data_IF_126196268081
#
_entry.id   IF_126196268081
#
_cell.length_a   1.000
_cell.length_b   1.000
_cell.length_c   1.000
_cell.angle_alpha   90.00
_cell.angle_beta   90.00
_cell.angle_gamma   90.00
#
_symmetry.space_group_name_H-M   'P 1'
#
loop_
_entity.id
_entity.type
_entity.pdbx_description
1 polymer ?
#
# COMPACT_ATOMS: atom_id res chain seq x y z
N UNK A 1 -8.91 27.49 44.08
CA UNK A 1 -8.81 26.15 43.82
C UNK A 1 -9.81 25.80 44.98
N UNK A 2 -10.35 26.62 46.34
CA UNK A 2 -11.18 25.66 46.58
C UNK A 2 -12.70 25.36 46.09
N UNK A 3 -13.10 25.95 45.45
CA UNK A 3 -14.55 26.09 44.45
C UNK A 3 -14.32 24.75 43.52
N UNK A 4 -13.07 24.86 43.02
CA UNK A 4 -13.04 23.91 42.37
C UNK A 4 -12.84 22.27 42.77
N UNK A 5 -11.94 22.49 43.83
CA UNK A 5 -11.70 21.58 45.03
C UNK A 5 -13.06 20.58 45.10
N UNK A 6 -14.36 21.87 46.09
CA UNK A 6 -15.69 21.29 46.86
C UNK A 6 -16.37 20.92 45.20
N UNK A 7 -16.30 21.51 44.15
CA UNK A 7 -17.24 21.00 43.10
C UNK A 7 -16.84 18.96 43.22
N UNK A 8 -15.44 19.02 42.58
CA UNK A 8 -15.26 17.32 42.40
C UNK A 8 -15.60 16.74 43.95
N UNK A 9 -15.25 17.05 45.00
CA UNK A 9 -15.62 16.33 46.31
C UNK A 9 -17.23 16.15 46.53
N UNK A 10 -17.83 17.29 45.81
CA UNK A 10 -19.49 16.57 46.05
C UNK A 10 -19.46 15.93 44.95
N UNK A 11 -19.01 15.84 43.73
CA UNK A 11 -19.54 14.80 42.55
C UNK A 11 -18.65 13.89 42.21
N UNK A 12 -17.78 13.61 43.26
CA UNK A 12 -16.41 11.97 42.99
C UNK A 12 -17.16 10.76 42.59
N UNK A 13 -18.52 10.52 42.32
CA UNK A 13 -19.18 9.47 42.37
C UNK A 13 -18.97 9.97 40.53
N UNK A 14 -19.49 10.65 40.19
CA UNK A 14 -19.70 10.80 38.89
C UNK A 14 -18.50 11.11 38.01
N UNK A 15 -17.33 11.40 38.37
CA UNK A 15 -16.20 11.74 37.81
C UNK A 15 -15.56 10.38 37.68
N UNK A 16 -15.84 9.30 39.14
CA UNK A 16 -15.37 8.06 38.79
C UNK A 16 -16.16 7.04 37.99
N UNK A 17 -17.37 7.29 37.91
CA UNK A 17 -18.19 6.82 36.98
C UNK A 17 -17.92 7.27 35.44
N UNK A 18 -17.59 8.54 34.78
CA UNK A 18 -17.04 8.87 33.74
C UNK A 18 -16.00 8.38 33.49
N UNK A 19 -15.34 8.56 34.24
CA UNK A 19 -13.96 7.70 34.22
C UNK A 19 -13.53 6.33 33.91
N UNK A 20 -14.58 5.56 34.72
CA UNK A 20 -14.68 4.33 34.03
C UNK A 20 -15.42 3.78 32.49
N UNK A 21 -16.09 4.65 32.17
CA UNK A 21 -16.74 4.96 30.83
C UNK A 21 -15.84 5.58 30.08
N UNK A 22 -15.11 6.09 30.08
CA UNK A 22 -13.93 6.90 29.38
C UNK A 22 -12.73 5.38 28.80
N UNK A 23 -12.62 4.84 29.84
CA UNK A 23 -11.49 3.64 29.49
C UNK A 23 -12.07 2.62 29.01
N UNK A 24 -13.87 2.45 29.29
CA UNK A 24 -14.45 0.90 28.68
C UNK A 24 -14.55 1.33 27.26
N UNK A 25 -14.79 2.83 26.94
CA UNK A 25 -15.21 3.08 25.63
C UNK A 25 -13.74 3.42 24.53
N UNK A 26 -12.66 3.19 25.30
CA UNK A 26 -11.57 3.53 25.05
C UNK A 26 -11.12 1.69 24.34
N UNK A 27 -11.33 0.63 25.11
CA UNK A 27 -10.61 -0.62 25.42
C UNK A 27 -11.95 -0.84 24.09
N UNK A 28 -13.21 -0.54 24.30
CA UNK A 28 -14.08 -1.16 23.60
C UNK A 28 -13.81 -0.10 21.57
N UNK A 29 -13.30 0.47 21.61
CA UNK A 29 -13.02 1.18 20.24
C UNK A 29 -11.61 0.77 19.97
N UNK A 30 -10.55 0.57 20.30
CA UNK A 30 -9.41 -0.21 19.62
C UNK A 30 -9.65 -1.69 19.50
N UNK A 31 -10.58 -2.36 20.11
CA UNK A 31 -11.22 -3.36 19.96
C UNK A 31 -11.83 -3.97 18.36
N UNK A 32 -13.08 -2.74 18.45
CA UNK A 32 -13.34 -2.73 16.85
C UNK A 32 -12.37 -2.19 15.92
N UNK A 33 -11.52 -1.79 15.89
CA UNK A 33 -10.35 -1.37 15.08
C UNK A 33 -10.08 -2.24 14.58
N UNK A 34 -9.20 -3.52 15.53
CA UNK A 34 -8.53 -4.34 15.17
C UNK A 34 -8.32 -5.06 14.30
N UNK A 35 -9.44 -5.23 13.71
CA UNK A 35 -10.28 -6.65 12.81
C UNK A 35 -9.34 -7.41 11.68
N UNK A 36 -8.08 -6.07 11.00
CA UNK A 36 -7.78 -6.38 10.14
C UNK A 36 -6.05 -6.78 10.83
N UNK A 37 -5.88 -7.83 9.86
CA UNK A 37 -4.47 -8.05 9.98
C UNK A 37 -3.49 -7.46 9.18
N UNK A 38 -2.92 -5.93 10.20
CA UNK A 38 -1.75 -4.99 9.37
C UNK A 38 -0.82 -5.51 9.26
N UNK A 39 0.20 -5.10 8.08
CA UNK A 39 1.33 -5.89 7.96
C UNK A 39 2.40 -5.45 9.23
N UNK A 40 2.01 -4.84 10.10
CA UNK A 40 2.95 -4.33 11.49
C UNK A 40 2.72 -5.41 12.47
N UNK A 41 3.74 -6.16 12.85
CA UNK A 41 3.03 -6.66 14.00
C UNK A 41 2.56 -6.27 14.98
N UNK A 42 2.91 -4.91 15.60
CA UNK A 42 2.56 -3.88 16.62
C UNK A 42 0.54 -4.54 16.74
N UNK A 43 -0.01 -4.45 16.07
CA UNK A 43 -1.58 -4.26 15.55
C UNK A 43 -2.13 -5.56 16.61
N UNK A 44 -0.99 -6.96 16.38
CA UNK A 44 -1.70 -7.90 17.24
C UNK A 44 -1.53 -7.62 19.27
N UNK A 45 -1.13 -6.60 19.00
CA UNK A 45 -0.55 -6.03 20.28
C UNK A 45 -1.55 -5.37 21.34
N UNK A 46 -2.17 -4.38 20.29
CA UNK A 46 -3.24 -3.55 20.99
C UNK A 46 -4.73 -4.13 21.01
N UNK A 47 -4.81 -5.37 20.97
CA UNK A 47 -5.89 -6.33 21.00
C UNK A 47 -5.98 -6.44 23.18
N UNK A 48 -4.57 -6.46 23.82
CA UNK A 48 -4.10 -6.40 25.08
C UNK A 48 -4.30 -5.08 25.67
N UNK A 49 -3.94 -4.41 25.03
CA UNK A 49 -4.41 -2.48 25.23
C UNK A 49 -5.95 -2.57 25.54
N UNK A 50 -7.18 -3.04 24.32
CA UNK A 50 -8.39 -3.04 24.53
C UNK A 50 -8.70 -3.57 25.97
N UNK A 51 -8.33 -4.73 26.07
CA UNK A 51 -8.80 -5.93 27.30
C UNK A 51 -8.21 -4.69 28.01
N UNK A 52 -7.15 -4.35 28.72
CA UNK A 52 -7.26 -3.05 29.60
C UNK A 52 -7.85 -2.35 29.54
N UNK A 53 -8.14 -1.71 28.93
CA UNK A 53 -8.97 -1.04 28.83
C UNK A 53 -10.59 -0.95 29.17
N UNK A 54 -10.82 -1.99 29.08
CA UNK A 54 -12.66 -2.53 29.12
C UNK A 54 -12.66 -3.43 30.51
N UNK A 55 -11.25 -3.88 30.70
CA UNK A 55 -11.89 -4.66 32.30
C UNK A 55 -11.47 -3.85 33.76
N UNK A 56 -10.52 -2.89 33.29
CA UNK A 56 -10.06 -1.04 33.47
C UNK A 56 -11.08 -0.64 34.21
N UNK A 57 -12.14 -0.66 32.26
CA UNK A 57 -13.24 0.50 33.19
C UNK A 57 -14.56 -0.10 34.06
N UNK A 58 -14.63 -1.44 33.75
CA UNK A 58 -15.45 -2.30 34.74
C UNK A 58 -15.06 -2.03 35.91
N UNK A 59 -14.22 -2.22 36.04
CA UNK A 59 -13.35 -2.36 38.11
C UNK A 59 -13.48 -0.75 38.15
N UNK A 60 -13.54 0.18 37.45
CA UNK A 60 -13.69 1.61 38.32
C UNK A 60 -15.26 1.73 38.81
N UNK A 61 -15.95 1.15 37.76
CA UNK A 61 -17.36 1.10 38.49
C UNK A 61 -17.62 0.59 39.86
N UNK A 62 -16.49 -0.14 39.86
CA UNK A 62 -16.56 -0.66 41.53
C UNK A 62 -16.98 0.14 42.92
N UNK A 63 -16.11 1.64 42.39
CA UNK A 63 -16.11 2.77 43.17
C UNK A 63 -17.22 3.43 43.37
N UNK A 64 -18.08 3.02 42.44
CA UNK A 64 -19.70 3.76 42.25
C UNK A 64 -20.47 3.05 43.09
N UNK A 65 -20.84 1.16 42.89
CA UNK A 65 -21.53 0.44 42.96
C UNK A 65 -21.16 -0.31 44.18
N UNK A 66 -20.64 -0.51 44.40
CA UNK A 66 -19.55 -1.28 45.69
C UNK A 66 -20.18 -0.74 46.79
N UNK A 67 -20.30 0.48 47.00
CA UNK A 67 -21.17 1.60 48.56
C UNK A 67 -22.29 1.46 48.45
N UNK A 68 -23.07 1.62 47.30
CA UNK A 68 -24.18 1.53 47.11
C UNK A 68 -24.92 0.31 47.48
N UNK A 69 -24.62 -1.01 47.13
CA UNK A 69 -24.68 -2.20 47.29
C UNK A 69 -24.27 -2.48 49.42
N UNK A 70 -23.38 -1.86 49.59
CA UNK A 70 -23.53 -1.91 51.42
C UNK A 70 -24.08 -1.18 52.02
N UNK A 71 -25.05 -0.81 51.27
CA UNK A 71 -26.30 -0.10 51.91
C UNK A 71 -27.66 -1.59 52.13
N UNK A 72 -27.42 -2.17 51.09
CA UNK A 72 -28.59 -3.50 51.38
C UNK A 72 -28.26 -4.86 51.52
N UNK A 73 -26.95 -4.74 51.05
CA UNK A 73 -26.57 -6.36 50.95
C UNK A 73 -26.05 -7.21 51.54
N UNK A 74 -26.00 -8.58 51.96
CA UNK A 74 -24.80 -9.18 53.30
C UNK A 74 -22.90 -8.92 53.04
N UNK A 75 -22.60 -8.79 54.17
CA UNK A 75 -21.14 -8.20 54.51
C UNK A 75 -20.62 -9.09 53.30
N UNK A 76 -20.73 -11.01 53.62
CA UNK A 76 -20.22 -11.88 52.38
C UNK A 76 -20.43 -11.26 50.71
N UNK A 77 -21.50 -10.85 50.69
CA UNK A 77 -21.62 -10.07 49.47
C UNK A 77 -20.99 -9.25 48.54
N UNK A 78 -20.50 -7.78 49.68
CA UNK A 78 -20.06 -6.83 49.85
C UNK A 78 -18.27 -7.58 49.83
N UNK A 79 -17.85 -8.12 50.24
CA UNK A 79 -16.45 -9.16 50.75
C UNK A 79 -16.02 -9.22 49.11
N UNK A 80 -17.23 -10.26 48.68
CA UNK A 80 -17.47 -11.01 47.24
C UNK A 80 -16.92 -9.91 46.04
N UNK A 81 -17.80 -8.91 46.23
CA UNK A 81 -17.55 -7.45 45.30
C UNK A 81 -16.06 -7.31 45.25
N UNK A 82 -15.92 -6.78 46.90
CA UNK A 82 -14.68 -5.98 46.71
C UNK A 82 -12.97 -7.25 45.93
N UNK A 83 -13.07 -8.05 46.42
CA UNK A 83 -12.50 -9.18 45.77
C UNK A 83 -12.75 -9.13 44.40
N UNK A 84 -13.63 -9.91 43.73
CA UNK A 84 -13.65 -9.37 42.73
C UNK A 84 -13.54 -8.36 41.18
N UNK A 85 -13.38 -6.99 42.63
CA UNK A 85 -12.92 -5.72 42.04
C UNK A 85 -11.45 -5.69 42.14
N UNK A 86 -11.07 -5.99 43.21
CA UNK A 86 -9.25 -6.05 42.97
C UNK A 86 -8.38 -7.15 42.40
N UNK A 87 -9.43 -7.90 41.72
CA UNK A 87 -8.81 -9.02 40.67
C UNK A 87 -9.41 -8.32 39.21
N UNK A 88 -10.04 -8.25 39.30
CA UNK A 88 -10.22 -7.04 37.83
C UNK A 88 -9.02 -5.73 37.69
N UNK A 89 -9.02 -5.18 38.87
CA UNK A 89 -7.54 -3.71 38.48
C UNK A 89 -6.20 -4.77 38.16
N UNK A 90 -6.09 -5.94 39.04
CA UNK A 90 -5.31 -6.65 39.14
C UNK A 90 -4.53 -7.09 37.55
N UNK A 91 -6.08 -7.98 37.31
CA UNK A 91 -5.80 -8.53 35.35
C UNK A 91 -5.69 -7.14 34.60
N UNK A 92 -6.42 -6.38 34.80
CA UNK A 92 -6.31 -4.77 34.21
C UNK A 92 -5.00 -4.82 34.15
N UNK A 93 -4.34 -4.60 35.21
CA UNK A 93 -2.54 -3.66 34.61
C UNK A 93 -1.86 -5.07 34.36
N UNK A 94 -1.98 -6.50 34.37
CA UNK A 94 -1.59 -7.18 33.98
C UNK A 94 -1.57 -7.10 32.36
N UNK A 95 -2.92 -7.15 32.15
CA UNK A 95 -3.03 -6.96 30.42
C UNK A 95 -1.78 -5.59 29.79
N UNK A 96 -1.80 -4.70 30.86
CA UNK A 96 -1.00 -3.41 30.06
C UNK A 96 0.57 -4.01 30.12
N UNK A 97 0.71 -4.77 31.75
CA UNK A 97 2.40 -5.24 31.30
C UNK A 97 2.76 -5.94 30.23
N UNK A 98 1.07 -6.87 30.02
CA UNK A 98 1.80 -7.72 28.95
C UNK A 98 1.80 -7.02 27.25
N UNK A 99 1.03 -5.90 27.02
CA UNK A 99 0.83 -5.29 26.01
C UNK A 99 2.35 -4.82 25.78
N UNK A 100 2.87 -3.79 26.82
CA UNK A 100 4.02 -3.19 27.02
C UNK A 100 5.37 -3.99 26.67
N UNK A 101 5.53 -4.74 27.34
CA UNK A 101 6.52 -6.56 27.39
C UNK A 101 6.27 -6.85 25.85
N UNK A 102 5.13 -7.30 25.53
CA UNK A 102 4.98 -7.89 23.79
C UNK A 102 5.47 -6.87 22.73
N UNK A 103 5.14 -5.60 23.03
CA UNK A 103 5.49 -3.92 22.34
C UNK A 103 6.92 -4.06 22.34
N UNK A 104 8.08 -3.96 23.64
CA UNK A 104 8.92 -4.06 23.90
C UNK A 104 9.96 -5.34 23.35
N UNK A 105 9.38 -6.58 22.83
CA UNK A 105 10.34 -7.63 22.30
C UNK A 105 10.02 -7.96 20.94
N UNK A 106 8.89 -7.41 20.55
CA UNK A 106 8.96 -7.21 19.04
C UNK A 106 9.41 -6.21 18.52
N UNK A 107 9.50 -5.02 19.18
CA UNK A 107 10.84 -3.87 18.91
C UNK A 107 12.32 -4.03 19.35
N UNK A 108 12.50 -4.76 19.77
CA UNK A 108 13.80 -5.33 19.94
C UNK A 108 14.49 -6.70 19.66
N UNK A 109 13.38 -7.54 18.95
CA UNK A 109 13.58 -8.99 18.83
C UNK A 109 13.84 -9.95 20.16
N UNK A 110 13.73 -9.36 21.23
CA UNK A 110 14.37 -10.03 21.94
C UNK A 110 13.58 -11.35 22.39
N UNK A 111 13.65 -11.86 23.56
CA UNK A 111 13.43 -13.62 23.46
C UNK A 111 11.87 -13.62 24.43
N UNK A 112 10.90 -14.60 22.95
CA UNK A 112 9.60 -14.90 23.84
C UNK A 112 8.94 -14.98 25.14
N UNK A 113 10.48 -15.75 25.35
CA UNK A 113 10.28 -16.27 26.94
C UNK A 113 9.61 -14.99 28.16
N UNK A 114 10.24 -14.09 27.64
CA UNK A 114 9.47 -12.67 28.96
C UNK A 114 8.56 -12.95 28.66
N UNK A 115 7.68 -13.06 27.85
CA UNK A 115 6.08 -13.02 27.99
C UNK A 115 5.64 -13.87 28.50
N UNK A 116 6.51 -14.91 29.35
CA UNK A 116 5.99 -15.80 29.95
C UNK A 116 5.36 -15.02 32.01
N UNK A 117 6.42 -13.60 32.02
CA UNK A 117 6.15 -12.97 33.26
C UNK A 117 4.81 -12.43 33.51
N UNK A 118 4.13 -11.51 32.85
CA UNK A 118 2.78 -10.86 33.24
C UNK A 118 1.74 -12.46 33.19
N UNK A 119 1.72 -13.57 32.85
CA UNK A 119 1.17 -14.91 33.35
C UNK A 119 1.26 -15.28 34.46
N UNK A 120 2.24 -15.61 34.53
CA UNK A 120 2.79 -15.88 36.33
C UNK A 120 2.35 -14.76 37.28
N UNK A 121 2.47 -13.56 36.54
CA UNK A 121 2.73 -12.59 37.97
C UNK A 121 0.84 -12.65 37.81
N UNK A 122 -0.28 -13.02 36.67
CA UNK A 122 -1.58 -13.46 37.20
C UNK A 122 -2.12 -14.28 38.03
N UNK A 123 -1.60 -15.13 37.58
CA UNK A 123 -1.40 -16.66 38.77
C UNK A 123 -1.33 -16.63 40.15
N UNK A 124 -0.21 -15.59 40.28
CA UNK A 124 0.72 -15.17 42.00
C UNK A 124 -0.82 -14.43 42.32
N UNK A 125 -1.06 -13.03 41.33
CA UNK A 125 -1.85 -12.48 42.25
C UNK A 125 -3.49 -12.79 41.90
N UNK A 126 -3.62 -13.67 41.22
CA UNK A 126 -5.35 -14.17 41.40
C UNK A 126 -5.00 -15.43 42.97
N UNK A 127 -4.05 -16.33 43.03
CA UNK A 127 -3.70 -17.21 43.64
C UNK A 127 -3.83 -16.33 45.27
N UNK A 128 -3.03 -15.26 45.01
CA UNK A 128 -2.84 -14.37 46.52
C UNK A 128 -4.31 -13.83 46.81
N UNK A 129 -4.83 -13.12 46.28
CA UNK A 129 -6.69 -12.63 46.90
C UNK A 129 -7.49 -13.61 46.92
N UNK A 130 -7.14 -15.23 46.29
CA UNK A 130 -7.79 -16.44 46.34
C UNK A 130 -8.04 -16.77 47.63
N UNK A 131 -6.95 -16.79 48.18
CA UNK A 131 -6.53 -17.73 49.60
C UNK A 131 -6.56 -16.28 50.83
N UNK A 132 -6.39 -15.06 50.64
CA UNK A 132 -6.24 -14.22 51.75
C UNK A 132 -7.35 -13.77 52.45
N UNK A 133 -8.39 -14.03 52.01
CA UNK A 133 -9.67 -13.78 52.99
C UNK A 133 -9.98 -14.85 53.68
N UNK A 134 -9.40 -16.55 53.52
CA UNK A 134 -9.23 -17.18 54.41
C UNK A 134 -8.63 -17.14 55.72
N UNK A 135 -7.29 -16.49 55.48
CA UNK A 135 -5.87 -16.48 55.89
C UNK A 135 -6.33 -15.33 57.15
N UNK A 136 -7.01 -14.27 56.90
CA UNK A 136 -6.41 -12.97 57.83
C UNK A 136 -7.67 -12.61 58.26
N UNK A 137 -8.86 -12.76 58.75
CA UNK A 137 -10.13 -12.80 59.11
C UNK A 137 -10.88 -11.72 58.64
N UNK A 138 -12.07 -11.48 58.89
CA UNK A 138 -13.14 -10.20 58.24
C UNK A 138 -12.68 -8.93 58.24
N UNK A 139 -12.17 -8.66 59.54
CA UNK A 139 -11.89 -7.21 59.83
C UNK A 139 -11.20 -6.30 59.29
N UNK A 140 -9.87 -6.72 58.36
CA UNK A 140 -8.85 -6.40 57.40
C UNK A 140 -9.28 -6.06 55.86
N UNK A 141 -10.05 -6.57 55.26
CA UNK A 141 -10.29 -6.46 53.90
C UNK A 141 -10.23 -4.99 53.18
N UNK A 142 -10.45 -3.90 54.32
CA UNK A 142 -10.09 -2.76 53.41
C UNK A 142 -8.72 -2.28 53.26
N UNK A 143 -7.83 -2.97 54.24
CA UNK A 143 -6.42 -2.43 54.52
C UNK A 143 -5.93 -3.31 53.14
N UNK A 144 -6.08 -4.30 53.57
CA UNK A 144 -6.16 -5.70 51.93
C UNK A 144 -5.84 -4.89 50.74
N UNK A 145 -7.41 -4.51 50.30
CA UNK A 145 -7.72 -3.77 48.86
C UNK A 145 -6.51 -2.18 48.97
N UNK A 146 -6.72 -2.01 49.93
CA UNK A 146 -5.30 -0.66 49.76
C UNK A 146 -3.95 -1.45 48.99
N UNK A 147 -4.12 -2.17 50.22
CA UNK A 147 -2.69 -2.76 49.84
C UNK A 147 -2.67 -3.32 48.09
N UNK A 148 -3.25 -3.69 48.03
CA UNK A 148 -3.97 -4.31 46.67
C UNK A 148 -3.56 -3.50 45.82
N UNK A 149 -4.17 -2.66 45.69
CA UNK A 149 -4.68 -1.24 44.60
C UNK A 149 -3.58 -0.62 44.06
N UNK A 150 -2.29 -0.35 45.67
CA UNK A 150 -0.93 0.02 45.70
C UNK A 150 -0.18 -0.70 44.83
N UNK A 151 -0.04 -2.14 45.21
CA UNK A 151 0.98 -2.75 44.72
C UNK A 151 0.58 -3.10 43.29
N UNK A 152 -0.32 -3.87 42.94
CA UNK A 152 -1.04 -3.49 41.77
C UNK A 152 -0.71 -2.73 40.52
N UNK A 153 -0.46 -1.05 41.19
CA UNK A 153 0.05 -0.22 40.22
C UNK A 153 1.42 -0.32 39.84
N UNK A 154 2.03 -0.31 41.02
CA UNK A 154 3.85 -0.43 41.67
C UNK A 154 4.30 -1.38 40.51
N UNK A 155 3.30 -2.95 40.43
CA UNK A 155 3.94 -4.13 40.27
C UNK A 155 3.96 -4.19 38.78
N UNK A 156 2.63 -3.75 38.49
CA UNK A 156 2.54 -3.83 36.85
C UNK A 156 2.52 -2.79 36.17
N UNK A 157 1.44 -1.84 36.42
CA UNK A 157 0.66 -0.57 35.41
C UNK A 157 1.84 0.70 35.48
N UNK A 158 3.00 0.56 36.44
CA UNK A 158 4.06 1.43 36.28
C UNK A 158 5.13 0.96 34.89
N UNK A 159 5.70 -0.59 35.30
CA UNK A 159 6.57 -1.17 34.56
C UNK A 159 6.09 -1.35 33.19
N UNK A 160 4.82 -1.62 33.38
CA UNK A 160 4.12 -1.98 32.06
C UNK A 160 4.02 -0.86 30.89
N UNK A 161 3.47 0.22 31.90
CA UNK A 161 3.03 1.73 30.98
C UNK A 161 5.09 2.15 30.39
N UNK A 162 5.93 1.82 31.42
CA UNK A 162 6.88 2.80 31.06
C UNK A 162 7.56 1.68 29.88
N UNK A 163 7.39 0.41 29.88
CA UNK A 163 7.75 -0.47 28.69
C UNK A 163 6.90 0.26 27.44
N UNK A 164 5.88 0.35 27.36
CA UNK A 164 5.20 0.75 26.01
C UNK A 164 5.47 2.27 25.90
N UNK A 165 5.79 2.71 26.39
CA UNK A 165 6.81 4.02 26.32
C UNK A 165 8.00 4.31 25.77
N UNK A 166 8.76 3.42 26.07
CA UNK A 166 10.29 2.83 25.98
C UNK A 166 10.11 2.30 24.69
N UNK A 167 9.03 1.09 24.09
CA UNK A 167 9.02 0.17 23.33
C UNK A 167 8.39 1.69 21.61
N UNK A 168 7.08 2.34 21.81
CA UNK A 168 6.89 3.34 21.12
C UNK A 168 7.88 4.13 20.87
N UNK A 169 8.99 4.57 21.63
CA UNK A 169 9.91 5.34 21.16
C UNK A 169 11.44 4.73 20.20
N UNK A 170 11.73 3.73 20.59
CA UNK A 170 12.62 3.56 20.46
C UNK A 170 11.90 2.47 18.37
N UNK A 171 10.91 1.97 18.16
CA UNK A 171 9.93 2.12 17.28
C UNK A 171 10.10 3.21 16.47
N UNK A 172 10.61 4.21 16.51
CA UNK A 172 10.71 5.39 15.65
C UNK A 172 12.00 5.33 14.46
N UNK A 173 12.72 4.64 15.35
CA UNK A 173 13.70 4.54 14.23
C UNK A 173 13.72 3.17 13.19
N UNK A 174 12.86 2.14 13.50
CA UNK A 174 12.90 1.36 12.56
C UNK A 174 11.77 2.22 11.37
N UNK A 175 11.00 3.01 12.07
CA UNK A 175 9.99 3.19 10.82
C UNK A 175 10.12 4.87 10.37
N UNK A 176 11.47 5.06 10.58
CA UNK A 176 12.13 6.72 10.39
C UNK A 176 12.21 6.38 8.80
N UNK A 177 12.42 5.03 7.78
CA UNK A 177 12.81 5.13 6.78
C UNK A 177 11.28 5.13 6.20
N UNK A 178 10.02 5.05 6.73
CA UNK A 178 9.26 5.28 6.10
C UNK A 178 8.47 7.41 6.25
N UNK A 179 9.15 7.59 4.73
CA UNK A 179 8.41 9.54 4.27
C UNK A 179 7.14 9.59 4.79
N UNK A 180 6.64 9.27 6.02
CA UNK A 180 5.92 9.55 7.00
C UNK A 180 5.89 9.84 8.25
N UNK A 181 5.88 11.62 8.07
CA UNK A 181 5.99 12.58 9.22
C UNK A 181 5.01 12.17 10.62
N UNK A 182 3.97 12.33 9.56
CA UNK A 182 2.67 11.99 10.98
C UNK A 182 2.55 10.51 11.51
N UNK A 183 3.25 9.62 10.95
CA UNK A 183 3.54 8.29 12.29
C UNK A 183 4.06 8.62 13.14
N UNK A 184 6.13 8.83 12.69
CA UNK A 184 6.63 9.15 13.62
C UNK A 184 6.20 10.15 14.70
N UNK A 185 5.29 11.48 14.28
CA UNK A 185 4.73 12.09 15.44
C UNK A 185 4.05 12.02 16.22
N UNK A 186 2.89 10.68 15.79
CA UNK A 186 1.98 9.95 16.40
C UNK A 186 2.48 9.07 17.50
N UNK A 187 3.62 8.08 17.53
CA UNK A 187 4.17 7.25 17.78
C UNK A 187 4.96 8.09 18.93
N UNK A 188 5.92 9.20 19.30
CA UNK A 188 6.53 9.65 19.48
C UNK A 188 5.17 10.58 21.05
N UNK A 189 4.25 10.93 20.31
CA UNK A 189 3.02 12.12 21.44
C UNK A 189 2.66 10.47 22.04
N UNK A 190 2.27 9.50 21.53
CA UNK A 190 2.30 7.75 22.39
C UNK A 190 3.58 7.25 23.34
N UNK A 191 4.00 7.65 22.94
CA UNK A 191 5.46 7.46 23.94
C UNK A 191 5.43 7.98 25.22
N UNK A 192 5.13 9.94 24.83
CA UNK A 192 5.17 11.02 25.83
C UNK A 192 4.00 10.39 27.01
N UNK A 193 2.51 10.19 25.96
CA UNK A 193 1.36 10.06 26.83
C UNK A 193 2.03 8.85 27.97
N UNK A 194 2.00 7.67 27.50
CA UNK A 194 2.33 6.48 28.29
C UNK A 194 3.15 6.19 29.46
N UNK A 195 4.60 7.67 29.18
CA UNK A 195 5.40 8.37 30.66
C UNK A 195 4.13 8.70 31.19
N UNK A 196 3.41 9.82 31.25
CA UNK A 196 2.20 10.84 31.72
C UNK A 196 1.45 9.77 32.58
N UNK A 197 0.90 8.68 31.73
CA UNK A 197 0.13 7.07 32.07
C UNK A 197 0.82 6.72 33.20
N UNK A 198 2.30 6.53 33.15
CA UNK A 198 3.39 5.78 33.90
C UNK A 198 3.13 6.48 35.67
N UNK A 199 3.51 8.24 35.15
CA UNK A 199 3.15 9.02 36.52
C UNK A 199 2.10 8.78 37.16
N UNK A 200 0.76 9.38 36.88
CA UNK A 200 -0.35 9.51 37.26
C UNK A 200 -0.98 8.44 37.79
N UNK A 201 -1.02 7.00 36.95
CA UNK A 201 -1.66 5.71 36.86
C UNK A 201 -0.86 4.78 37.76
N UNK A 202 0.70 5.12 37.63
CA UNK A 202 1.79 3.81 38.39
C UNK A 202 2.01 4.43 39.31
N UNK A 203 2.66 5.69 39.52
CA UNK A 203 3.03 6.59 41.09
C UNK A 203 2.74 6.66 42.01
N UNK A 204 1.82 7.68 41.33
CA UNK A 204 0.70 8.43 42.26
C UNK A 204 -0.38 7.60 42.47
N UNK A 205 -0.28 6.80 43.63
CA UNK A 205 -1.67 5.67 44.14
C UNK A 205 -2.02 6.69 45.59
N UNK A 206 -2.71 5.59 46.08
CA UNK A 206 -3.99 5.93 46.81
C UNK A 206 -2.71 5.99 48.27
N UNK A 207 -2.86 7.10 49.37
CA UNK A 207 -1.81 7.45 50.55
C UNK A 207 -2.06 5.84 51.20
N UNK A 208 -0.47 5.83 51.93
CA UNK A 208 0.36 4.74 52.53
C UNK A 208 1.14 4.81 53.43
N UNK A 209 1.78 4.43 54.75
CA UNK A 209 2.35 4.87 55.47
C UNK A 209 4.09 4.49 55.14
N UNK A 210 4.20 4.23 53.39
CA UNK A 210 5.49 3.80 53.40
C UNK A 210 5.75 4.73 51.73
N UNK A 211 6.93 4.85 51.39
CA UNK A 211 7.64 5.40 50.26
C UNK A 211 7.56 4.45 48.97
N UNK A 212 6.99 5.18 47.51
CA UNK A 212 6.93 6.89 47.32
C UNK A 212 5.24 6.63 47.62
N UNK A 213 4.60 5.88 48.46
CA UNK A 213 2.93 6.51 48.49
C UNK A 213 2.73 7.27 49.67
N UNK A 214 3.51 7.56 50.58
CA UNK A 214 3.87 8.48 51.61
C UNK A 214 3.60 9.78 51.16
N UNK A 215 4.13 10.05 49.89
CA UNK A 215 4.49 11.58 49.63
C UNK A 215 3.60 11.49 48.34
N UNK A 216 3.80 10.75 47.09
CA UNK A 216 3.33 10.65 45.79
C UNK A 216 2.20 10.44 45.49
N UNK A 217 0.93 11.05 46.67
CA UNK A 217 -0.59 10.33 46.38
C UNK A 217 -1.37 11.18 46.11
N UNK A 218 -2.91 10.25 45.95
CA UNK A 218 -4.07 11.26 45.37
C UNK A 218 -4.26 11.98 46.63
N UNK A 219 -3.96 11.76 47.10
CA UNK A 219 -4.98 13.36 48.17
C UNK A 219 -3.51 14.21 47.89
N UNK A 220 -2.52 14.30 48.38
CA UNK A 220 -1.23 15.34 47.85
C UNK A 220 -1.35 16.04 46.63
N UNK A 221 -1.81 15.15 45.67
CA UNK A 221 -2.10 15.77 44.40
C UNK A 221 -3.14 16.89 43.93
N UNK A 222 -4.47 16.36 44.58
CA UNK A 222 -6.06 16.63 44.52
C UNK A 222 -5.78 17.74 45.78
N UNK A 223 -5.04 18.14 46.60
CA UNK A 223 -4.97 19.28 47.00
C UNK A 223 -4.31 20.18 46.79
N UNK A 224 -2.92 20.17 46.14
CA UNK A 224 -2.54 20.81 45.10
C UNK A 224 -2.72 21.40 43.68
N UNK A 225 -3.82 20.76 43.27
CA UNK A 225 -4.13 21.03 41.75
C UNK A 225 -5.50 21.29 41.75
N UNK A 226 -6.09 21.22 42.57
CA UNK A 226 -8.21 20.75 42.65
C UNK A 226 -8.51 19.85 41.74
N UNK A 227 -7.87 19.15 41.15
CA UNK A 227 -8.48 17.81 40.29
C UNK A 227 -8.20 16.49 40.72
N UNK A 228 -9.39 15.72 40.89
CA UNK A 228 -9.01 14.33 41.11
C UNK A 228 -8.41 13.59 40.02
N UNK A 229 -7.34 12.92 40.60
CA UNK A 229 -6.49 11.80 39.80
C UNK A 229 -7.23 11.39 38.54
N UNK A 230 -8.76 10.55 39.07
CA UNK A 230 -9.47 10.20 37.83
C UNK A 230 -9.42 11.08 36.62
N UNK A 231 -9.40 12.25 36.71
CA UNK A 231 -9.16 13.64 35.45
C UNK A 231 -7.93 13.69 34.98
N UNK A 232 -7.33 13.50 35.06
CA UNK A 232 -5.54 12.98 34.43
C UNK A 232 -5.55 11.84 34.09
N UNK A 233 -6.46 10.71 34.56
CA UNK A 233 -5.50 9.84 33.89
C UNK A 233 -7.07 9.43 32.57
N UNK A 234 -8.09 10.01 32.72
CA UNK A 234 -9.38 10.35 31.79
C UNK A 234 -8.77 10.65 30.40
N UNK A 235 -7.83 11.97 30.49
CA UNK A 235 -7.92 12.40 29.22
C UNK A 235 -6.47 12.01 28.68
N UNK A 236 -5.43 11.71 29.59
CA UNK A 236 -4.57 10.82 28.69
C UNK A 236 -4.92 9.63 28.29
N UNK A 237 -5.94 8.88 28.38
CA UNK A 237 -6.32 7.83 27.91
C UNK A 237 -7.02 8.00 26.83
N UNK A 238 -7.92 9.19 26.63
CA UNK A 238 -8.38 9.43 26.08
C UNK A 238 -7.49 9.76 24.74
N UNK A 239 -6.32 10.44 24.67
CA UNK A 239 -5.05 10.87 24.06
C UNK A 239 -4.51 9.87 23.22
N UNK A 240 -4.05 8.76 24.31
CA UNK A 240 -3.76 7.40 24.15
C UNK A 240 -4.49 6.78 22.76
N UNK A 241 -5.97 6.56 23.48
CA UNK A 241 -6.78 6.18 22.74
C UNK A 241 -7.15 6.35 21.38
N UNK A 242 -6.96 8.11 20.71
CA UNK A 242 -7.05 8.67 19.56
C UNK A 242 -5.83 8.61 19.04
N UNK A 243 -4.40 9.02 19.34
CA UNK A 243 -3.10 8.27 18.77
C UNK A 243 -2.87 6.65 18.21
N UNK A 244 -3.75 5.70 19.16
CA UNK A 244 -3.85 4.36 18.63
C UNK A 244 -4.72 4.33 17.85
N UNK A 245 -5.82 4.12 17.44
CA UNK A 245 -7.01 4.68 16.27
C UNK A 245 -6.14 5.45 15.18
N UNK A 246 -5.53 6.17 15.45
CA UNK A 246 -5.18 7.26 13.91
C UNK A 246 -3.80 6.43 13.46
N UNK A 247 -2.84 5.81 14.04
CA UNK A 247 -1.72 5.03 13.64
C UNK A 247 -2.56 3.60 13.25
N UNK A 248 -3.60 2.86 13.46
CA UNK A 248 -4.33 1.52 13.12
C UNK A 248 -5.09 2.16 11.58
N UNK A 249 -5.41 3.52 11.98
CA UNK A 249 -6.05 3.75 10.44
C UNK A 249 -4.98 4.16 8.93
N UNK A 250 -3.96 4.64 9.36
CA UNK A 250 -3.38 5.36 8.82
C UNK A 250 -1.90 3.89 8.22
N UNK A 251 -1.73 2.97 8.76
CA UNK A 251 -1.19 1.53 7.95
C UNK A 251 -2.16 0.77 7.50
N UNK A 252 -3.78 0.79 8.18
CA UNK A 252 -4.79 -0.02 7.35
C UNK A 252 -4.61 0.57 6.03
N UNK A 253 -5.13 1.81 5.86
CA UNK A 253 -4.87 2.34 5.02
C UNK A 253 -3.99 2.18 3.17
N UNK A 254 -2.56 2.37 3.92
CA UNK A 254 -1.44 2.25 2.91
C UNK A 254 -1.16 0.28 2.77
N UNK A 255 -1.62 -0.56 3.43
CA UNK A 255 -1.95 -1.73 3.33
C UNK A 255 -2.90 -2.08 2.06
N UNK A 256 -4.16 -1.27 2.03
CA UNK A 256 -5.25 -1.41 1.54
C UNK A 256 -5.00 -1.00 0.15
N UNK A 257 -4.29 0.30 -0.26
CA UNK A 257 -3.22 0.71 -0.98
C UNK A 257 -2.63 -0.07 -2.12
N UNK A 258 -1.64 -0.85 -0.80
CA UNK A 258 -0.36 -1.54 -1.83
C UNK A 258 -1.22 -2.87 -2.11
N UNK A 259 -2.35 -3.42 -1.50
CA UNK A 259 -2.87 -4.54 -2.15
C UNK A 259 -4.01 -4.41 -3.47
N UNK A 260 -4.34 -3.28 -3.61
CA UNK A 260 -5.28 -2.70 -4.37
C UNK A 260 -3.89 -2.26 -6.06
N UNK A 261 -3.21 -1.51 -5.87
CA UNK A 261 -2.49 -1.44 -7.19
C UNK A 261 -1.41 -3.15 -6.98
N UNK A 262 -1.43 -4.08 -6.89
CA UNK A 262 -0.82 -5.72 -6.86
C UNK A 262 -2.00 -6.34 -7.18
N UNK A 263 -3.21 -6.17 -7.03
CA UNK A 263 -4.56 -6.45 -7.84
C UNK A 263 -4.48 -6.07 -8.99
N UNK A 264 -4.23 -4.87 -8.89
CA UNK A 264 -4.69 -4.28 -10.28
C UNK A 264 -3.06 -4.69 -11.11
N UNK A 265 -2.13 -4.98 -10.89
CA UNK A 265 -0.52 -5.38 -11.47
C UNK A 265 -1.00 -7.07 -11.91
N UNK A 266 -1.72 -7.63 -11.10
CA UNK A 266 -1.55 -9.18 -11.37
C UNK A 266 -3.49 -8.90 -12.78
N UNK A 267 -3.39 -8.47 -12.29
CA UNK A 267 -5.17 -8.26 -13.21
C UNK A 267 -4.82 -8.00 -15.16
N UNK A 268 -3.80 -7.14 -14.45
CA UNK A 268 -3.08 -6.96 -15.89
C UNK A 268 -2.15 -7.82 -16.74
N UNK A 269 -1.62 -8.52 -15.37
CA UNK A 269 -0.70 -9.63 -16.10
C UNK A 269 -1.58 -10.72 -16.83
N UNK A 270 -2.85 -10.81 -15.89
CA UNK A 270 -3.80 -12.03 -16.64
C UNK A 270 -4.23 -11.92 -17.75
N UNK A 271 -5.00 -10.61 -18.16
CA UNK A 271 -5.12 -10.28 -19.31
C UNK A 271 -4.47 -10.41 -20.33
N UNK A 272 -3.13 -10.07 -20.43
CA UNK A 272 -1.80 -10.51 -21.28
C UNK A 272 -1.94 -11.91 -21.67
N UNK A 273 -1.72 -12.87 -20.58
CA UNK A 273 -1.67 -14.10 -20.92
C UNK A 273 -2.76 -14.84 -21.61
N UNK A 274 -4.02 -14.53 -21.03
CA UNK A 274 -5.32 -14.11 -21.74
C UNK A 274 -5.28 -14.32 -23.12
N UNK A 275 -5.18 -12.93 -23.81
CA UNK A 275 -4.90 -12.43 -25.21
C UNK A 275 -3.59 -13.33 -25.51
N UNK A 276 -2.09 -13.96 -25.29
CA UNK A 276 -1.68 -14.62 -25.81
C UNK A 276 -1.88 -16.00 -26.07
N UNK A 277 -2.65 -16.43 -25.35
CA UNK A 277 -3.33 -17.94 -25.32
C UNK A 277 -4.63 -17.99 -26.09
N UNK A 278 -5.34 -16.98 -26.46
CA UNK A 278 -6.75 -16.90 -27.40
C UNK A 278 -5.57 -16.87 -28.81
N UNK A 279 -4.47 -15.72 -29.12
CA UNK A 279 -3.85 -15.97 -29.94
C UNK A 279 -3.48 -16.95 -30.73
N UNK A 280 -2.27 -17.47 -30.01
CA UNK A 280 -1.64 -18.69 -30.34
C UNK A 280 -1.98 -19.75 -30.77
N UNK A 281 -3.68 -19.70 -30.23
CA UNK A 281 -4.57 -20.70 -30.86
C UNK A 281 -5.32 -20.58 -31.89
N UNK A 282 -5.15 -18.86 -32.52
CA UNK A 282 -5.74 -18.71 -33.60
C UNK A 282 -4.63 -18.50 -34.43
N UNK A 283 -3.46 -18.04 -34.64
CA UNK A 283 -2.33 -18.10 -35.48
C UNK A 283 -1.83 -19.67 -35.92
N UNK A 284 -1.89 -20.39 -34.77
CA UNK A 284 -1.68 -22.09 -35.18
C UNK A 284 -2.26 -22.34 -35.58
N UNK A 285 -3.59 -22.23 -35.48
CA UNK A 285 -4.45 -22.96 -36.18
C UNK A 285 -4.87 -22.55 -37.82
N UNK A 286 -4.79 -21.27 -38.33
CA UNK A 286 -4.70 -20.43 -39.35
C UNK A 286 -2.96 -20.92 -40.30
N UNK A 287 -1.76 -20.78 -39.56
CA UNK A 287 -0.83 -21.85 -40.05
C UNK A 287 -1.12 -22.54 -40.74
N UNK A 288 -1.43 -23.62 -39.62
CA UNK A 288 -1.69 -25.26 -40.03
C UNK A 288 -2.55 -25.43 -40.97
N UNK A 289 -3.67 -24.37 -41.17
CA UNK A 289 -4.41 -23.95 -42.57
C UNK A 289 -3.95 -24.02 -43.68
N UNK A 290 -3.57 -23.28 -43.67
CA UNK A 290 -2.20 -22.67 -44.91
C UNK A 290 -1.20 -24.10 -45.03
N UNK A 291 -1.04 -24.74 -44.39
CA UNK A 291 0.18 -25.68 -44.67
C UNK A 291 -0.33 -26.92 -45.44
N UNK A 292 -1.57 -27.19 -44.84
CA UNK A 292 -2.33 -28.07 -45.37
C UNK A 292 -3.05 -27.84 -46.91
N UNK A 293 -2.99 -26.32 -47.41
CA UNK A 293 -3.73 -26.21 -47.98
C UNK A 293 -2.76 -26.06 -49.32
N UNK A 294 -1.44 -25.81 -48.48
CA UNK A 294 0.10 -26.05 -49.59
C UNK A 294 0.20 -27.19 -49.94
N UNK A 295 0.01 -27.92 -49.10
CA UNK A 295 0.35 -29.77 -49.51
C UNK A 295 -0.84 -30.26 -50.58
N UNK A 296 -1.47 -29.62 -50.42
CA UNK A 296 -3.39 -29.86 -51.17
C UNK A 296 -2.63 -29.51 -52.57
N UNK A 297 -2.18 -28.07 -52.72
CA UNK A 297 -2.15 -27.26 -54.40
C UNK A 297 -0.18 -28.10 -54.77
N UNK A 298 0.54 -28.61 -54.09
CA UNK A 298 1.86 -29.17 -54.20
C UNK A 298 1.16 -30.58 -54.93
N UNK A 299 0.37 -31.78 -54.26
CA UNK A 299 -0.31 -32.98 -55.26
C UNK A 299 -0.95 -32.24 -56.60
N UNK A 300 -1.85 -31.52 -56.46
CA UNK A 300 -2.92 -30.94 -58.12
C UNK A 300 -1.83 -30.63 -59.14
N UNK A 301 -0.48 -29.78 -58.43
CA UNK A 301 0.60 -29.46 -59.19
C UNK A 301 0.84 -30.20 -60.89
N UNK A 302 0.57 -31.69 -60.64
CA UNK A 302 0.77 -32.66 -61.57
C UNK A 302 -0.47 -33.44 -62.13
N UNK A 303 -1.43 -32.81 -61.79
CA UNK A 303 -3.01 -33.14 -62.33
C UNK A 303 -3.61 -31.54 -63.11
N UNK A 304 -3.55 -30.77 -62.15
CA UNK A 304 -4.13 -29.71 -62.76
C UNK A 304 -3.23 -28.32 -62.40
N UNK A 305 -2.42 -28.36 -63.08
CA UNK A 305 -1.53 -26.45 -62.57
C UNK A 305 -1.98 -25.68 -62.77
N UNK A 306 -3.08 -25.14 -62.83
CA UNK A 306 -3.81 -23.96 -62.93
C UNK A 306 -4.47 -23.87 -61.80
N UNK A 307 -5.19 -24.50 -61.03
CA UNK A 307 -5.51 -24.50 -59.92
C UNK A 307 -4.70 -24.63 -58.92
N UNK A 308 -3.64 -25.65 -59.10
CA UNK A 308 -2.79 -25.41 -58.05
C UNK A 308 -1.59 -23.88 -58.27
N UNK A 309 -1.73 -23.54 -59.00
CA UNK A 309 -1.39 -22.01 -59.01
C UNK A 309 -2.09 -21.01 -58.13
N UNK A 310 -3.47 -21.22 -58.64
CA UNK A 310 -4.61 -20.24 -58.00
C UNK A 310 -4.37 -20.77 -56.40
N UNK A 311 -4.59 -21.80 -56.05
CA UNK A 311 -4.44 -22.18 -54.43
C UNK A 311 -2.99 -21.66 -54.10
N UNK A 312 -1.98 -22.06 -54.47
CA UNK A 312 -0.76 -20.84 -53.86
C UNK A 312 -1.19 -19.47 -53.62
N UNK A 313 -1.34 -18.72 -55.33
CA UNK A 313 -1.64 -17.74 -55.10
C UNK A 313 -2.37 -16.84 -53.86
N UNK A 314 -3.80 -17.80 -53.40
CA UNK A 314 -4.67 -17.88 -52.55
C UNK A 314 -4.16 -17.74 -50.71
N UNK A 315 -3.27 -19.02 -51.12
CA UNK A 315 -2.13 -19.02 -49.71
C UNK A 315 -1.15 -17.86 -48.76
N UNK A 316 -1.03 -17.40 -50.09
CA UNK A 316 0.28 -16.40 -49.91
C UNK A 316 -0.29 -14.72 -49.68
N UNK A 317 -1.64 -14.25 -50.10
CA UNK A 317 -2.50 -13.84 -49.64
C UNK A 317 -2.93 -13.78 -48.22
N UNK A 318 -3.34 -15.05 -48.17
CA UNK A 318 -3.21 -15.35 -46.36
C UNK A 318 -2.45 -15.84 -45.40
N UNK A 319 -1.44 -15.48 -45.78
CA UNK A 319 0.27 -15.71 -45.45
C UNK A 319 0.27 -13.96 -45.03
N UNK A 320 0.29 -13.28 -45.42
CA UNK A 320 0.51 -12.02 -45.85
C UNK A 320 -0.70 -11.41 -44.90
N UNK A 321 -1.22 -11.90 -44.65
CA UNK A 321 -2.45 -11.61 -43.72
C UNK A 321 -2.15 -12.02 -42.20
N UNK A 322 -2.04 -13.36 -42.09
CA UNK A 322 -1.56 -14.26 -41.15
C UNK A 322 0.07 -12.89 -40.07
N UNK A 323 0.56 -12.20 -41.37
CA UNK A 323 1.81 -11.65 -40.96
C UNK A 323 1.72 -10.42 -40.43
N UNK A 324 0.36 -9.68 -41.06
CA UNK A 324 0.05 -8.37 -40.52
C UNK A 324 -0.40 -9.01 -39.26
N UNK A 325 -1.40 -9.52 -38.75
CA UNK A 325 -1.68 -10.05 -37.71
C UNK A 325 -1.38 -10.25 -36.38
N UNK A 326 -0.26 -10.98 -37.20
CA UNK A 326 1.07 -11.09 -35.91
C UNK A 326 2.10 -9.55 -35.55
N UNK A 327 1.93 -9.00 -36.46
CA UNK A 327 2.79 -7.61 -36.53
C UNK A 327 2.28 -6.37 -35.34
N UNK A 328 0.80 -6.63 -36.11
CA UNK A 328 -0.25 -5.86 -35.13
C UNK A 328 -0.18 -5.81 -33.51
N UNK A 329 -0.09 -7.38 -33.65
CA UNK A 329 0.09 -8.25 -32.15
C UNK A 329 0.92 -7.95 -31.43
N UNK A 330 2.25 -7.78 -31.52
CA UNK A 330 3.73 -7.71 -31.39
C UNK A 330 3.64 -6.30 -30.57
N UNK A 331 3.07 -5.28 -31.76
CA UNK A 331 2.63 -3.81 -31.03
C UNK A 331 1.62 -3.88 -29.88
N UNK A 332 0.92 -4.06 -29.87
CA UNK A 332 0.00 -4.43 -28.70
C UNK A 332 0.53 -4.85 -27.24
N UNK A 333 1.51 -5.87 -27.85
CA UNK A 333 2.29 -6.71 -26.05
C UNK A 333 3.15 -5.32 -25.74
N UNK A 334 3.99 -4.52 -27.03
CA UNK A 334 4.65 -4.00 -27.24
C UNK A 334 4.46 -2.60 -26.16
N UNK A 335 3.12 -1.98 -26.31
CA UNK A 335 2.52 -0.87 -26.00
C UNK A 335 2.64 -0.22 -24.21
N UNK A 336 2.73 -1.38 -23.04
CA UNK A 336 2.96 -0.96 -22.24
C UNK A 336 4.66 -1.00 -21.82
N UNK A 337 5.54 -1.17 -22.75
CA UNK A 337 6.67 -0.74 -23.01
C UNK A 337 7.00 0.76 -23.48
N UNK A 338 6.23 1.31 -24.05
CA UNK A 338 6.67 2.39 -24.83
C UNK A 338 6.32 3.60 -24.59
N UNK A 339 4.80 3.36 -23.16
CA UNK A 339 4.52 4.34 -21.99
C UNK A 339 5.65 5.57 -21.32
N UNK A 340 7.07 4.97 -21.52
CA UNK A 340 7.82 6.12 -20.65
C UNK A 340 9.15 6.16 -22.09
N UNK A 341 9.02 5.56 -23.43
CA UNK A 341 10.09 5.75 -24.37
C UNK A 341 9.53 7.40 -24.81
N UNK A 342 10.97 7.81 -25.49
CA UNK A 342 10.67 8.84 -26.20
C UNK A 342 10.56 8.38 -27.70
N UNK A 343 10.07 9.43 -28.82
CA UNK A 343 10.15 8.50 -29.95
C UNK A 343 11.49 8.32 -30.39
N UNK A 344 12.28 9.33 -30.73
CA UNK A 344 13.70 9.51 -30.61
C UNK A 344 14.71 8.28 -30.28
N UNK A 345 14.04 7.37 -29.16
CA UNK A 345 14.61 6.06 -28.83
C UNK A 345 14.28 4.59 -30.16
N UNK A 346 12.52 4.69 -30.46
CA UNK A 346 12.11 4.31 -31.07
C UNK A 346 12.49 4.05 -32.19
N UNK A 347 12.73 5.32 -32.92
CA UNK A 347 13.36 5.32 -34.33
C UNK A 347 14.97 5.00 -34.59
N UNK A 348 15.87 4.92 -33.50
CA UNK A 348 16.92 5.02 -33.09
C UNK A 348 17.29 3.31 -33.18
N UNK A 349 16.14 2.60 -32.57
CA UNK A 349 16.42 0.88 -32.43
C UNK A 349 16.12 0.42 -33.68
N UNK A 350 15.52 1.13 -34.57
CA UNK A 350 14.78 0.64 -35.98
C UNK A 350 15.73 0.86 -36.92
N UNK A 351 16.61 1.92 -36.80
CA UNK A 351 18.02 2.07 -37.28
C UNK A 351 18.66 1.45 -37.23
N UNK A 352 18.84 1.09 -35.97
CA UNK A 352 19.86 -0.24 -35.82
C UNK A 352 19.67 -1.52 -36.58
N UNK A 353 18.48 -1.85 -35.81
CA UNK A 353 18.46 -3.31 -36.65
C UNK A 353 18.26 -2.95 -37.79
N UNK A 354 18.00 -2.38 -38.75
CA UNK A 354 17.59 -2.38 -40.58
C UNK A 354 19.46 -2.12 -40.68
N UNK A 355 20.40 -1.21 -39.95
CA UNK A 355 21.68 -1.61 -40.30
C UNK A 355 21.96 -2.81 -40.07
N UNK A 356 21.90 -3.71 -39.30
CA UNK A 356 22.42 -5.19 -39.16
C UNK A 356 21.68 -5.88 -39.91
N UNK A 357 20.19 -5.80 -40.65
CA UNK A 357 19.81 -6.79 -41.28
C UNK A 357 19.75 -6.54 -42.67
N UNK A 358 20.69 -5.65 -43.00
CA UNK A 358 20.22 -4.88 -44.27
C UNK A 358 21.97 -4.97 -44.81
N UNK A 359 22.60 -4.70 -44.10
CA UNK A 359 24.11 -4.38 -44.56
C UNK A 359 23.79 -2.94 -45.48
N UNK A 360 22.87 -2.09 -45.13
CA UNK A 360 22.45 -0.61 -46.08
C UNK A 360 23.48 0.60 -45.29
N UNK A 361 23.81 1.72 -45.51
CA UNK A 361 24.43 2.90 -44.39
C UNK A 361 22.86 3.37 -44.58
N UNK A 362 22.42 3.82 -43.04
CA UNK A 362 21.52 5.06 -42.28
C UNK A 362 22.30 5.79 -42.08
N UNK A 363 21.59 7.22 -42.68
CA UNK A 363 21.90 8.69 -42.43
C UNK A 363 20.59 9.12 -41.38
N UNK A 364 21.18 8.74 -39.77
CA UNK A 364 19.79 9.26 -39.07
C UNK A 364 20.54 10.71 -38.66
N UNK A 365 19.43 12.01 -38.38
CA UNK A 365 19.41 13.12 -37.86
C UNK A 365 18.11 13.63 -37.03
N UNK A 366 18.90 13.32 -35.84
CA UNK A 366 17.32 14.01 -34.98
C UNK A 366 17.40 15.49 -34.59
N UNK A 367 16.55 16.25 -34.46
CA UNK A 367 16.66 17.64 -33.69
C UNK A 367 15.77 18.20 -33.17
N UNK A 368 15.83 18.73 -32.07
CA UNK A 368 15.06 19.63 -31.31
C UNK A 368 13.90 17.95 -30.55
N UNK A 369 14.12 16.97 -30.37
CA UNK A 369 13.66 15.91 -29.61
C UNK A 369 13.68 16.52 -28.26
N UNK A 370 13.51 17.23 -27.80
CA UNK A 370 13.24 17.40 -26.22
C UNK A 370 11.99 18.20 -26.20
N UNK A 371 12.12 18.76 -27.34
CA UNK A 371 10.17 19.34 -28.07
C UNK A 371 8.83 18.06 -27.93
N UNK A 372 9.24 17.10 -28.17
CA UNK A 372 8.17 16.03 -28.11
C UNK A 372 7.32 15.90 -27.38
N UNK A 373 6.09 16.24 -28.15
CA UNK A 373 4.50 16.56 -27.87
C UNK A 373 3.44 15.40 -28.33
N UNK A 374 3.71 14.11 -28.29
CA UNK A 374 3.22 13.06 -29.30
C UNK A 374 2.36 12.17 -28.00
N UNK A 375 1.70 11.86 -28.14
CA UNK A 375 0.40 10.54 -27.55
C UNK A 375 0.82 9.45 -27.86
N UNK A 376 0.76 8.02 -27.73
CA UNK A 376 1.18 6.87 -27.56
C UNK A 376 0.57 6.35 -28.54
N UNK A 377 -0.52 7.01 -29.14
CA UNK A 377 -1.65 6.51 -30.48
C UNK A 377 -0.61 6.72 -31.73
N UNK A 378 0.04 8.14 -31.29
CA UNK A 378 0.75 8.93 -32.25
C UNK A 378 2.10 8.14 -32.86
N UNK A 379 3.10 8.21 -31.83
CA UNK A 379 3.86 7.08 -31.82
C UNK A 379 4.12 5.95 -32.74
N UNK A 380 2.92 5.53 -32.17
CA UNK A 380 2.41 4.10 -32.69
C UNK A 380 2.78 3.99 -34.46
N UNK A 381 1.15 5.00 -34.82
CA UNK A 381 1.51 5.13 -35.96
C UNK A 381 2.55 5.65 -36.69
N UNK A 382 3.67 6.53 -36.41
CA UNK A 382 5.25 7.01 -36.37
C UNK A 382 5.99 5.78 -36.97
N UNK A 383 5.98 4.65 -36.08
CA UNK A 383 6.61 3.52 -35.65
C UNK A 383 6.38 2.69 -36.98
N UNK A 384 5.07 2.31 -37.29
CA UNK A 384 4.81 1.88 -38.14
C UNK A 384 4.72 2.02 -39.47
N UNK A 385 4.98 3.63 -39.62
CA UNK A 385 4.73 4.20 -40.97
C UNK A 385 6.16 3.82 -41.36
N UNK A 386 7.46 4.24 -40.44
CA UNK A 386 8.91 4.03 -40.38
C UNK A 386 9.62 2.62 -40.84
N UNK A 387 8.26 1.74 -40.58
CA UNK A 387 8.72 0.14 -40.35
C UNK A 387 7.85 -0.38 -41.61
N UNK A 388 7.35 0.46 -42.40
CA UNK A 388 6.86 0.01 -43.72
C UNK A 388 7.53 0.51 -44.89
N UNK A 389 8.20 1.73 -44.72
CA UNK A 389 8.94 2.66 -45.57
C UNK A 389 10.37 1.71 -45.74
N UNK A 390 11.02 1.36 -44.61
CA UNK A 390 12.55 0.74 -44.41
C UNK A 390 11.68 -0.61 -45.39
N UNK A 391 10.82 -1.65 -45.08
CA UNK A 391 10.81 -2.13 -45.82
C UNK A 391 10.52 -2.91 -46.93
N UNK A 392 9.83 -1.43 -47.60
CA UNK A 392 9.74 -1.16 -49.09
C UNK A 392 11.04 -1.11 -49.54
N UNK A 393 11.76 -0.03 -48.92
CA UNK A 393 13.37 0.15 -49.57
C UNK A 393 13.90 -1.26 -49.28
N UNK A 394 14.23 -1.60 -48.42
CA UNK A 394 14.70 -3.53 -48.46
C UNK A 394 14.66 -3.97 -49.46
N UNK A 395 12.70 -3.72 -50.23
CA UNK A 395 12.25 -5.46 -51.18
C UNK A 395 12.44 -4.61 -52.40
N UNK A 396 12.43 -3.33 -52.75
CA UNK A 396 12.37 -2.43 -54.34
C UNK A 396 13.07 -1.67 -54.34
N UNK A 397 14.07 -0.74 -53.61
CA UNK A 397 14.33 0.52 -53.91
C UNK A 397 15.76 0.26 -54.73
N UNK A 398 16.71 -1.17 -54.37
CA UNK A 398 18.11 -0.82 -54.55
C UNK A 398 18.94 -0.07 -54.15
N UNK A 399 18.71 0.71 -53.59
CA UNK A 399 19.40 1.75 -52.76
C UNK A 399 20.48 1.53 -52.15
N UNK A 400 21.52 1.90 -52.70
CA UNK A 400 23.41 1.90 -51.71
C UNK A 400 23.06 2.60 -50.63
N UNK A 401 21.98 3.94 -50.24
CA UNK A 401 21.81 4.95 -49.06
C UNK A 401 21.00 5.08 -48.69
N UNK A 402 20.50 5.25 -47.25
CA UNK A 402 19.07 5.44 -46.93
C UNK A 402 19.46 6.62 -45.92
N UNK A 403 18.20 8.25 -46.18
CA UNK A 403 18.45 8.65 -44.93
C UNK A 403 17.04 8.96 -44.44
N UNK A 404 17.65 9.22 -43.04
CA UNK A 404 16.25 9.56 -42.08
C UNK A 404 16.30 10.70 -41.28
N UNK A 405 15.19 11.55 -41.44
CA UNK A 405 15.79 12.94 -40.90
C UNK A 405 13.91 13.06 -39.55
N UNK A 406 14.41 13.71 -38.52
CA UNK A 406 13.32 13.60 -37.28
C UNK A 406 13.26 15.23 -36.72
N UNK A 407 12.48 16.02 -37.19
CA UNK A 407 12.38 17.44 -36.58
C UNK A 407 11.43 17.84 -36.01
N UNK A 408 11.19 18.39 -34.85
CA UNK A 408 10.24 18.48 -33.60
C UNK A 408 10.10 20.06 -33.71
N UNK A 409 8.88 20.91 -34.46
CA UNK A 409 8.79 22.45 -34.09
C UNK A 409 7.58 22.30 -33.35
N UNK A 410 7.16 23.71 -32.90
CA UNK A 410 6.04 23.66 -31.80
C UNK A 410 4.86 23.31 -32.17
N UNK A 411 4.41 23.13 -33.40
CA UNK A 411 3.29 22.74 -33.95
C UNK A 411 3.18 21.35 -34.65
N UNK A 412 4.21 20.82 -34.82
CA UNK A 412 4.06 19.96 -35.32
C UNK A 412 5.52 18.77 -35.87
N UNK A 413 5.91 17.97 -35.93
CA UNK A 413 7.00 16.85 -36.23
C UNK A 413 7.02 16.58 -37.92
N UNK A 414 8.10 16.50 -37.95
CA UNK A 414 8.18 16.23 -39.43
C UNK A 414 9.27 15.50 -39.47
N UNK A 415 8.83 13.87 -40.44
CA UNK A 415 9.67 12.93 -40.36
C UNK A 415 9.69 12.87 -41.82
N UNK A 416 10.68 12.88 -42.59
CA UNK A 416 11.57 12.54 -44.14
C UNK A 416 12.12 11.50 -43.49
N UNK A 417 11.64 10.39 -44.71
CA UNK A 417 12.20 9.14 -45.56
C UNK A 417 13.08 9.37 -47.11
N UNK A 418 14.45 8.84 -47.00
CA UNK A 418 14.75 8.95 -48.34
C UNK A 418 15.74 7.97 -48.69
N UNK A 419 15.61 7.40 -50.05
CA UNK A 419 16.38 6.80 -50.77
C UNK A 419 17.22 6.68 -52.21
N UNK A 420 18.28 6.71 -51.99
CA UNK A 420 19.09 6.61 -53.07
C UNK A 420 18.43 5.69 -54.44
N UNK A 421 17.63 4.86 -54.57
CA UNK A 421 17.59 3.62 -55.09
C UNK A 421 16.96 4.31 -56.82
N UNK A 422 16.12 2.84 -57.04
CA UNK A 422 15.54 3.06 -58.43
C UNK A 422 14.27 4.22 -58.93
N UNK A 423 13.64 4.73 -57.95
CA UNK A 423 12.31 5.57 -57.61
C UNK A 423 11.35 4.54 -58.38
N UNK A 424 10.47 5.28 -58.82
CA UNK A 424 9.38 4.68 -59.54
C UNK A 424 8.48 6.06 -60.40
N UNK A 425 7.96 5.93 -60.96
CA UNK A 425 6.86 7.11 -62.34
C UNK A 425 5.98 6.96 -61.21
N UNK A 426 5.37 8.70 -61.69
CA UNK A 426 4.16 8.86 -60.58
C UNK A 426 2.82 8.28 -60.97
N UNK A 427 2.82 7.71 -61.90
CA UNK A 427 1.81 6.93 -62.53
C UNK A 427 1.64 5.38 -61.91
N UNK A 428 3.01 4.22 -61.45
CA UNK A 428 2.86 3.85 -61.04
C UNK A 428 1.66 3.66 -59.29
N UNK A 429 1.01 2.67 -59.90
CA UNK A 429 -0.09 2.29 -58.79
C UNK A 429 0.58 2.27 -57.05
N UNK A 430 0.17 3.69 -56.57
CA UNK A 430 0.18 3.66 -54.78
C UNK A 430 -0.02 2.51 -54.39
N UNK A 431 -0.06 1.36 -54.58
CA UNK A 431 -0.55 0.44 -53.42
C UNK A 431 0.03 -0.70 -52.34
N UNK A 432 1.27 -0.13 -52.67
CA UNK A 432 2.49 -0.64 -52.04
C UNK A 432 2.83 0.34 -50.61
N UNK A 433 2.05 1.37 -50.51
CA UNK A 433 2.09 2.59 -50.22
C UNK A 433 0.61 3.07 -49.26
N UNK A 434 -0.42 2.23 -49.94
CA UNK A 434 -1.61 2.47 -49.31
C UNK A 434 -1.83 2.27 -47.52
N UNK A 435 -1.02 1.24 -47.10
CA UNK A 435 -1.08 1.30 -45.35
C UNK A 435 -0.75 2.53 -44.67
N UNK A 436 0.39 3.13 -45.63
CA UNK A 436 0.87 4.55 -44.80
C UNK A 436 0.18 5.56 -45.28
N UNK A 437 -0.54 5.73 -46.17
CA UNK A 437 -1.51 6.67 -46.44
C UNK A 437 -2.59 6.74 -45.30
N UNK A 438 -3.18 5.44 -45.19
CA UNK A 438 -4.27 4.90 -44.39
C UNK A 438 -3.78 5.42 -43.19
N UNK A 439 -2.55 5.60 -42.62
CA UNK A 439 -1.98 5.23 -41.10
C UNK A 439 -1.73 7.25 -40.96
N UNK A 440 -1.38 7.71 -42.31
CA UNK A 440 -1.18 9.40 -42.52
C UNK A 440 -2.53 10.10 -42.26
N UNK A 441 -3.56 9.49 -42.42
CA UNK A 441 -5.01 9.91 -42.46
C UNK A 441 -5.18 10.01 -41.14
N UNK A 442 -4.80 8.58 -40.21
CA UNK A 442 -5.32 8.26 -38.98
C UNK A 442 -4.49 9.67 -38.07
N UNK A 443 -3.29 9.77 -38.45
CA UNK A 443 -2.77 10.99 -37.82
C UNK A 443 -2.60 12.58 -38.00
N UNK A 444 -3.99 12.60 -38.97
CA UNK A 444 -3.75 14.13 -39.25
C UNK A 444 -3.03 14.81 -40.34
N UNK A 445 -2.10 13.78 -40.52
CA UNK A 445 -0.84 14.07 -41.18
C UNK A 445 -0.67 14.56 -42.58
N UNK A 446 -0.23 15.58 -43.38
CA UNK A 446 0.10 15.82 -44.19
C UNK A 446 1.29 14.65 -45.07
N UNK A 447 1.15 14.65 -46.10
CA UNK A 447 2.45 13.54 -46.64
C UNK A 447 2.43 13.74 -48.20
N UNK A 448 3.24 13.86 -48.12
CA UNK A 448 4.09 14.29 -49.48
C UNK A 448 5.37 13.32 -50.26
N UNK A 449 4.98 13.04 -50.86
CA UNK A 449 5.70 11.63 -52.02
C UNK A 449 6.50 12.14 -52.95
N UNK A 450 7.86 12.00 -53.32
CA UNK A 450 8.42 12.35 -54.29
C UNK A 450 9.47 11.70 -54.73
N UNK A 451 8.85 11.25 -55.72
CA UNK A 451 9.84 9.57 -56.66
C UNK A 451 9.85 9.90 -57.97
N UNK A 452 11.26 10.06 -58.08
CA UNK A 452 11.65 9.87 -59.94
C UNK A 452 12.45 8.87 -60.12
N UNK A 453 12.52 8.15 -61.12
CA UNK A 453 13.09 7.17 -61.86
C UNK A 453 15.02 7.33 -61.92
N UNK A 454 15.01 6.28 -61.43
CA UNK A 454 16.56 6.63 -61.10
C UNK A 454 17.32 7.59 -59.85
N UNK A 455 16.91 8.34 -59.01
CA UNK A 455 16.62 9.22 -58.22
C UNK A 455 16.58 8.99 -57.08
N UNK A 456 15.96 7.87 -56.69
CA UNK A 456 15.39 7.10 -55.53
C UNK A 456 13.94 7.88 -55.39
N UNK A 457 13.59 7.59 -53.71
CA UNK A 457 12.31 8.09 -53.43
C UNK A 457 12.40 9.13 -51.65
N UNK A 458 11.53 9.85 -52.21
CA UNK A 458 12.09 10.83 -50.68
C UNK A 458 10.29 10.79 -50.09
N UNK A 459 9.95 10.70 -48.80
CA UNK A 459 8.64 10.57 -48.31
C UNK A 459 8.50 11.52 -46.92
N UNK A 460 7.73 12.53 -47.47
CA UNK A 460 7.50 13.65 -45.20
C UNK A 460 6.38 13.60 -45.46
N UNK A 461 6.60 13.41 -44.21
CA UNK A 461 4.85 13.53 -43.23
C UNK A 461 5.35 14.49 -42.26
N UNK A 462 4.17 14.96 -41.87
CA UNK A 462 3.76 16.34 -41.06
C UNK A 462 2.83 15.84 -40.10
N UNK A 463 3.18 15.41 -38.90
CA UNK A 463 2.22 15.24 -37.92
C UNK A 463 2.21 16.14 -36.68
N UNK A 464 0.99 17.04 -36.97
CA UNK A 464 0.21 17.86 -36.02
C UNK A 464 0.77 16.82 -34.60
N UNK A 465 1.27 18.60 -33.73
CA UNK A 465 2.07 18.13 -31.87
C UNK A 465 1.65 19.12 -31.48
N UNK A 466 -0.26 19.39 -30.43
CA UNK A 466 -0.47 20.25 -29.87
C UNK A 466 -0.11 20.12 -28.40
N UNK A 467 0.93 21.02 -28.12
CA UNK A 467 1.56 20.99 -26.33
C UNK A 467 0.91 21.98 -25.51
N UNK A 468 -0.81 21.55 -26.09
CA UNK A 468 -1.95 22.21 -24.99
C UNK A 468 -2.95 20.90 -24.39
N UNK A 469 -2.28 19.81 -24.73
CA UNK A 469 -3.24 18.99 -24.54
C UNK A 469 -2.17 17.32 -23.54
N UNK A 470 -0.99 17.84 -23.72
CA UNK A 470 0.05 16.42 -22.73
C UNK A 470 0.02 16.75 -20.61
#
# INVERSE_FOLDING_TARGET
MDLVYNFFTANIVVVYFVYGLVFFLMGFAIALKNDKPSLLRISQSFNYLAAFGIIHGLSEWGHVFIPVMESYSSDLTVAILYLIEINLIGFSFVFLLYFGLKLFVDTLSLSRHILWVPRIAAILWFGIFLLYPNLAGRNDISHWYLLGDIFSRYLFALPGSILSAVAFWKQQDDLASLDQPQVLRHLRWTSVMFLLYALFAGLIVPRAPFLPASVLNIQNLFRLTGFPVAVYRAGICSVIAYLVIRLTAIFTYEDSKTLAETQQEYAVLKERQRIRRDLHDGILQSIYAVGLNLESARQLAATDPQKADETIARENIRLDQINREIRNYIMDIQQASYGEKQLKEIILGMVEEFKQNCNLPVELTIMDSHRECLHHEQKRHLHLIVLELLSNIKKHSKAMKVTLSLKFYEQYLELIIADDGIGFPPETQRSGLQNVMERAEQLAADIDIYSHQDKGTQITLKVPCNCKDC
#
